data_IF_041976739482
#
_entry.id   IF_041976739482
#
_cell.length_a   1.000
_cell.length_b   1.000
_cell.length_c   1.000
_cell.angle_alpha   90.00
_cell.angle_beta   90.00
_cell.angle_gamma   90.00
#
_symmetry.space_group_name_H-M   'P 1'
#
loop_
_entity.id
_entity.type
_entity.pdbx_description
1 polymer ?
#
# COMPACT_ATOMS: atom_id res chain seq x y z
N UNK A 1 1.42 -22.24 2.18
CA UNK A 1 2.49 -20.32 2.02
C UNK A 1 1.08 -20.00 1.06
N UNK A 2 0.44 -18.79 1.73
CA UNK A 2 0.02 -17.99 3.06
C UNK A 2 -1.36 -18.10 3.00
N UNK A 3 -1.90 -18.04 4.30
CA UNK A 3 -3.27 -18.11 4.44
C UNK A 3 -3.96 -17.07 3.58
N UNK A 4 -5.04 -17.17 2.92
CA UNK A 4 -6.06 -16.00 2.37
C UNK A 4 -6.88 -15.39 3.92
N UNK A 5 -5.77 -14.77 4.10
CA UNK A 5 -6.34 -13.60 4.55
C UNK A 5 -6.42 -12.03 3.80
N UNK A 6 -7.45 -12.72 2.96
CA UNK A 6 -8.85 -11.60 2.02
C UNK A 6 -8.51 -10.20 2.42
N UNK A 7 -7.97 -9.56 1.96
CA UNK A 7 -8.00 -7.97 2.54
C UNK A 7 -9.44 -7.45 2.82
N UNK A 8 -9.70 -6.84 3.92
CA UNK A 8 -11.27 -6.40 4.72
C UNK A 8 -11.45 -5.49 3.50
N UNK A 9 -12.43 -6.06 3.25
CA UNK A 9 -13.63 -5.48 2.22
C UNK A 9 -13.69 -4.07 2.59
N UNK A 10 -13.36 -3.00 1.55
CA UNK A 10 -13.33 -1.64 1.91
C UNK A 10 -14.77 -1.24 2.71
N UNK A 11 -15.51 -1.24 2.56
CA UNK A 11 -17.17 -1.35 3.19
C UNK A 11 -16.53 -1.84 4.63
N UNK A 12 -16.22 -2.87 5.15
CA UNK A 12 -15.67 -3.69 6.50
C UNK A 12 -14.43 -2.56 6.89
N UNK A 13 -13.91 -2.16 6.00
CA UNK A 13 -12.69 -1.14 6.62
C UNK A 13 -13.73 0.00 7.05
N UNK A 14 -14.48 0.65 6.34
CA UNK A 14 -15.16 1.87 6.49
C UNK A 14 -16.09 1.85 7.92
N UNK A 15 -16.64 0.55 8.53
CA UNK A 15 -17.00 0.58 9.30
C UNK A 15 -16.84 0.90 10.66
N UNK A 16 -15.62 -0.42 10.38
CA UNK A 16 -14.45 -0.53 11.56
C UNK A 16 -14.13 0.42 12.37
N UNK A 17 -13.20 1.78 11.43
CA UNK A 17 -12.95 2.71 11.62
C UNK A 17 -13.68 4.08 12.22
N UNK A 18 -14.89 3.88 12.19
CA UNK A 18 -16.21 4.48 13.49
C UNK A 18 -15.93 4.17 14.72
N UNK A 19 -15.66 3.25 15.06
CA UNK A 19 -15.28 2.06 16.48
C UNK A 19 -14.01 2.85 16.80
N UNK A 20 -13.55 3.33 16.18
CA UNK A 20 -12.02 3.31 16.64
C UNK A 20 -11.37 5.05 17.41
N UNK A 21 -10.88 4.81 18.10
CA UNK A 21 -10.16 6.08 18.69
C UNK A 21 -9.48 6.88 17.94
N UNK A 22 -9.49 8.43 17.81
CA UNK A 22 -8.60 9.64 17.16
C UNK A 22 -7.42 8.76 17.18
N UNK A 23 -6.08 8.20 18.27
CA UNK A 23 -4.78 7.98 18.54
C UNK A 23 -4.76 6.39 17.50
N UNK A 24 -6.19 5.62 17.54
CA UNK A 24 -5.55 4.65 17.04
C UNK A 24 -6.03 4.83 15.31
N UNK A 25 -6.68 5.90 15.25
CA UNK A 25 -6.76 6.07 13.29
C UNK A 25 -5.87 6.86 13.03
N UNK A 26 -4.91 7.91 13.59
CA UNK A 26 -3.76 8.29 13.59
C UNK A 26 -2.81 7.10 13.35
N UNK A 27 -2.25 5.94 13.94
CA UNK A 27 -1.45 5.20 13.74
C UNK A 27 -1.27 4.49 12.58
N UNK A 28 -2.82 3.70 12.46
CA UNK A 28 -3.43 3.44 11.10
C UNK A 28 -2.64 4.29 9.78
N UNK A 29 -2.98 5.27 10.17
CA UNK A 29 -2.90 6.37 9.00
C UNK A 29 -1.49 6.27 8.58
N UNK A 30 -0.80 6.34 9.60
CA UNK A 30 0.89 6.56 9.63
C UNK A 30 1.45 4.91 8.99
N UNK A 31 0.85 3.52 9.82
CA UNK A 31 1.34 2.52 9.01
C UNK A 31 0.73 2.23 7.60
N UNK A 32 -0.22 2.81 6.86
CA UNK A 32 -0.92 2.40 5.72
C UNK A 32 0.52 3.86 4.83
N UNK A 33 0.41 4.77 5.32
CA UNK A 33 1.42 5.75 4.19
C UNK A 33 2.83 4.95 4.52
N UNK A 34 3.39 4.63 5.67
CA UNK A 34 4.68 3.77 5.59
C UNK A 34 4.78 2.53 4.64
N UNK A 35 3.84 1.76 5.03
CA UNK A 35 3.92 0.72 4.25
C UNK A 35 4.05 1.18 1.79
N UNK A 36 2.90 2.39 1.90
CA UNK A 36 2.61 2.92 0.40
C UNK A 36 4.34 3.29 0.51
N UNK A 37 5.01 4.14 1.06
CA UNK A 37 6.34 4.31 1.07
C UNK A 37 7.47 3.05 0.36
N UNK A 38 7.27 2.06 0.97
CA UNK A 38 8.27 1.02 1.12
C UNK A 38 7.82 0.77 -0.05
N UNK A 39 6.65 0.15 -0.62
CA UNK A 39 6.23 -0.64 -1.55
C UNK A 39 6.58 0.09 -3.11
N UNK A 40 6.28 1.81 -2.79
CA UNK A 40 6.98 2.84 -3.57
C UNK A 40 8.23 2.25 -4.01
N UNK A 41 9.42 2.36 -2.78
CA UNK A 41 10.81 2.61 -2.82
C UNK A 41 11.02 1.10 -3.59
N UNK A 42 10.42 0.01 -2.96
CA UNK A 42 10.93 -0.93 -3.73
C UNK A 42 10.74 -0.80 -5.02
N UNK A 43 9.06 -0.74 -5.69
CA UNK A 43 8.95 -0.34 -7.05
C UNK A 43 9.95 0.29 -7.86
N UNK A 44 10.70 1.27 -7.16
CA UNK A 44 11.52 2.16 -7.99
C UNK A 44 12.76 1.55 -8.20
N UNK A 45 13.49 0.65 -6.85
CA UNK A 45 14.54 -0.26 -7.25
C UNK A 45 14.29 -1.31 -8.09
N UNK A 46 12.92 -1.99 -8.30
CA UNK A 46 13.11 -3.04 -9.13
C UNK A 46 12.82 -2.36 -11.28
N UNK A 47 12.20 -1.39 -10.68
CA UNK A 47 12.54 -0.67 -12.51
C UNK A 47 13.76 -0.08 -12.59
N UNK A 48 15.23 0.21 -11.73
CA UNK A 48 16.08 0.11 -11.97
C UNK A 48 16.84 -0.97 -12.00
N UNK A 49 16.57 -1.77 -11.66
CA UNK A 49 17.04 -3.59 -11.94
C UNK A 49 16.39 -3.48 -13.25
N UNK A 50 15.23 -3.76 -13.84
CA UNK A 50 14.75 -3.59 -15.10
C UNK A 50 15.56 -3.20 -16.26
N UNK A 51 15.74 -1.67 -15.87
CA UNK A 51 16.45 -0.84 -16.71
C UNK A 51 17.73 -0.82 -16.86
N UNK A 52 18.77 -1.85 -16.37
CA UNK A 52 19.98 -2.09 -16.02
C UNK A 52 20.04 -3.55 -16.48
N UNK A 53 19.17 -4.32 -17.06
CA UNK A 53 19.34 -5.49 -17.05
C UNK A 53 20.13 -5.73 -18.48
N UNK A 54 21.23 -6.53 -18.59
CA UNK A 54 21.35 -7.46 -19.79
C UNK A 54 20.53 -7.84 -20.54
N UNK A 55 20.90 -8.63 -21.66
CA UNK A 55 20.17 -8.80 -22.88
C UNK A 55 19.81 -10.71 -23.01
N UNK A 56 20.55 -10.94 -22.13
CA UNK A 56 20.77 -12.79 -21.61
C UNK A 56 19.20 -12.80 -21.02
N UNK A 57 18.94 -14.38 -21.72
CA UNK A 57 18.18 -15.09 -21.30
C UNK A 57 17.52 -15.37 -20.30
N UNK A 58 18.51 -15.35 -19.08
CA UNK A 58 18.43 -15.40 -17.50
C UNK A 58 17.81 -14.14 -16.99
N UNK A 59 18.31 -12.93 -17.40
CA UNK A 59 18.43 -11.60 -17.42
C UNK A 59 16.72 -11.19 -17.47
N UNK A 60 16.08 -12.11 -19.01
CA UNK A 60 14.20 -11.61 -19.21
C UNK A 60 14.03 -12.32 -18.41
N UNK A 61 13.91 -13.76 -17.85
CA UNK A 61 13.48 -13.84 -16.87
C UNK A 61 13.10 -13.45 -15.31
N UNK A 62 14.40 -12.98 -15.27
CA UNK A 62 14.26 -12.14 -13.72
C UNK A 62 13.57 -10.71 -14.04
N UNK A 63 13.68 -10.17 -15.47
CA UNK A 63 12.82 -8.64 -15.71
C UNK A 63 11.58 -8.80 -15.42
N UNK A 64 10.85 -10.18 -16.04
CA UNK A 64 9.32 -10.37 -16.04
C UNK A 64 8.82 -10.66 -14.86
N UNK A 65 9.48 -11.60 -14.05
CA UNK A 65 9.23 -11.39 -12.57
C UNK A 65 9.26 -10.18 -11.94
N UNK A 66 10.40 -9.17 -12.14
CA UNK A 66 9.92 -7.92 -11.55
C UNK A 66 9.10 -7.25 -11.88
N UNK A 67 8.91 -7.49 -13.01
CA UNK A 67 7.46 -6.61 -13.52
C UNK A 67 6.26 -7.44 -12.82
N UNK A 68 6.02 -8.40 -12.64
CA UNK A 68 5.28 -8.92 -12.23
C UNK A 68 4.68 -8.75 -10.34
N UNK A 69 5.82 -8.63 -10.15
CA UNK A 69 5.90 -7.82 -8.67
C UNK A 69 5.63 -6.95 -8.68
N UNK A 70 6.21 -5.77 -9.56
CA UNK A 70 5.85 -4.26 -9.31
C UNK A 70 4.00 -4.14 -9.84
N UNK A 71 3.68 -4.84 -10.43
CA UNK A 71 2.05 -4.88 -10.60
C UNK A 71 1.94 -5.35 -9.67
N UNK A 72 1.67 -6.53 -8.85
CA UNK A 72 0.95 -6.88 -7.34
C UNK A 72 1.76 -5.70 -6.41
N UNK A 73 2.21 -5.33 -6.17
CA UNK A 73 2.89 -4.15 -5.77
C UNK A 73 2.39 -2.98 -5.34
N UNK A 74 1.66 -2.79 -6.94
CA UNK A 74 0.77 -1.33 -7.40
C UNK A 74 -0.48 -1.34 -7.02
N UNK A 75 -0.86 -2.83 -7.16
CA UNK A 75 -2.32 -3.24 -6.59
C UNK A 75 -2.29 -2.81 -4.92
N UNK A 76 -1.68 -3.62 -4.35
CA UNK A 76 -1.69 -3.25 -2.47
C UNK A 76 -1.55 -1.59 -2.11
N UNK A 77 -0.31 -0.77 -3.02
CA UNK A 77 -0.67 0.31 -2.58
C UNK A 77 -1.81 1.15 -3.54
N UNK A 78 -2.78 1.14 -4.56
CA UNK A 78 -4.01 1.34 -4.40
C UNK A 78 -4.83 0.91 -3.48
N UNK A 79 -5.23 -0.19 -3.26
CA UNK A 79 -6.02 -0.71 -1.96
C UNK A 79 -5.43 0.11 -0.34
N UNK A 80 -4.42 0.45 -0.38
CA UNK A 80 -3.94 1.31 0.89
C UNK A 80 -3.90 2.46 0.63
N UNK A 81 -4.28 3.41 -0.38
CA UNK A 81 -4.63 4.41 -0.81
C UNK A 81 -5.82 4.69 -0.93
N UNK A 82 -7.13 3.84 -1.32
CA UNK A 82 -8.26 3.60 -1.09
C UNK A 82 -8.64 3.56 0.62
N UNK A 83 -7.93 2.92 1.70
CA UNK A 83 -7.90 3.12 2.86
C UNK A 83 -7.27 4.37 3.58
N UNK A 84 -6.65 4.80 3.29
CA UNK A 84 -5.80 6.10 3.71
C UNK A 84 -6.99 7.32 3.07
N UNK A 85 -7.78 7.66 2.04
CA UNK A 85 -8.94 8.55 1.62
C UNK A 85 -10.04 7.83 2.44
N UNK A 86 -10.54 6.71 2.56
CA UNK A 86 -11.57 6.25 4.34
C UNK A 86 -11.52 6.87 5.40
N UNK A 87 -10.22 6.98 5.97
CA UNK A 87 -9.69 7.66 6.87
C UNK A 87 -9.64 9.21 6.76
N UNK A 88 -9.21 9.65 6.28
CA UNK A 88 -9.58 11.08 5.60
C UNK A 88 -10.67 11.41 5.54
N UNK A 89 -11.57 10.82 5.17
CA UNK A 89 -13.23 10.88 5.28
C UNK A 89 -13.46 11.29 7.00
N UNK A 90 -13.65 9.71 7.66
CA UNK A 90 -13.67 9.97 8.94
C UNK A 90 -12.84 10.83 9.92
N UNK A 91 -11.64 11.19 9.56
CA UNK A 91 -11.18 12.56 9.95
C UNK A 91 -12.00 13.71 9.92
N UNK A 92 -12.71 14.23 8.50
CA UNK A 92 -13.41 15.31 8.30
C UNK A 92 -14.71 14.82 9.01
N UNK A 93 -15.20 13.93 9.55
CA UNK A 93 -16.28 13.58 10.29
C UNK A 93 -15.66 13.78 11.99
N UNK A 94 -15.01 14.07 12.30
CA UNK A 94 -14.74 13.68 13.22
C UNK A 94 -14.13 14.98 14.12
N UNK A 95 -13.81 16.33 12.87
CA UNK A 95 -12.99 17.21 13.11
C UNK A 95 -11.41 17.23 13.39
N UNK A 96 -10.78 15.89 13.04
CA UNK A 96 -9.93 15.26 13.18
C UNK A 96 -8.61 16.30 12.41
N UNK A 97 -7.60 17.04 12.62
CA UNK A 97 -6.45 17.52 11.90
C UNK A 97 -5.33 16.61 11.83
N UNK A 98 -5.35 16.49 10.88
CA UNK A 98 -4.02 15.78 10.02
C UNK A 98 -2.79 15.53 10.39
N UNK A 99 -2.03 14.46 11.16
CA UNK A 99 -0.70 15.13 11.81
C UNK A 99 0.14 14.37 10.68
N UNK A 100 0.76 15.62 10.10
CA UNK A 100 2.15 14.95 9.25
C UNK A 100 3.37 13.87 10.21
N UNK A 101 3.68 12.90 9.01
CA UNK A 101 4.67 12.29 9.71
C UNK A 101 5.68 12.99 9.10
#
# INVERSE_FOLDING_TARGET
>A
MSSDTKPIAPEAFSIAIQELTDDNLHSIRSQLLLSISKLSETNEMLKSEIENADSTDEARADVALYGETIEENNEVIRNQRQRVEMLDTEYKRRGIERREI
#
